data_IF_974849976233
#
_entry.id   IF_974849976233
#
_cell.length_a   1.000
_cell.length_b   1.000
_cell.length_c   1.000
_cell.angle_alpha   90.00
_cell.angle_beta   90.00
_cell.angle_gamma   90.00
#
_symmetry.space_group_name_H-M   'P 1'
#
loop_
_entity.id
_entity.type
_entity.pdbx_description
1 polymer ?
#
# COMPACT_ATOMS: atom_id res chain seq x y z
N UNK A 1 5.72 17.99 12.65
CA UNK A 1 6.03 16.53 13.04
C UNK A 1 4.91 16.00 13.04
N UNK A 2 5.21 14.84 12.39
CA UNK A 2 3.76 13.97 12.27
C UNK A 2 3.26 13.30 13.21
N UNK A 3 2.18 13.09 13.85
CA UNK A 3 1.82 12.00 14.77
C UNK A 3 1.55 10.87 14.26
N UNK A 4 1.97 9.78 15.20
CA UNK A 4 1.68 8.65 14.69
C UNK A 4 0.63 7.81 15.75
N UNK A 5 0.25 6.13 15.23
CA UNK A 5 -0.16 5.35 15.99
C UNK A 5 0.48 4.10 17.34
N UNK A 6 -0.44 3.67 17.36
CA UNK A 6 0.36 2.19 18.23
C UNK A 6 -0.18 1.02 17.65
N UNK A 7 0.69 0.09 17.80
CA UNK A 7 0.72 -1.58 17.27
C UNK A 7 -0.07 -2.25 17.60
N UNK A 8 -1.75 -2.49 17.26
CA UNK A 8 -2.93 -2.97 17.95
C UNK A 8 -2.25 -4.86 17.79
N UNK A 9 -1.35 -4.92 16.75
CA UNK A 9 -1.45 -7.01 16.76
C UNK A 9 -1.61 -7.70 17.87
N UNK A 10 -0.25 -7.12 18.77
CA UNK A 10 0.14 -7.44 19.37
C UNK A 10 -0.92 -7.41 21.27
N UNK A 11 -2.01 -6.48 20.99
CA UNK A 11 -3.15 -6.47 22.15
C UNK A 11 -3.02 -6.68 23.56
N UNK A 12 -3.45 -8.37 22.59
CA UNK A 12 -4.08 -9.58 23.69
C UNK A 12 -2.56 -9.68 24.35
N UNK A 13 -1.33 -9.57 24.17
CA UNK A 13 -0.36 -9.29 24.89
C UNK A 13 0.15 -8.09 25.73
N UNK A 14 -0.40 -7.08 25.97
CA UNK A 14 -0.44 -6.14 26.31
C UNK A 14 0.82 -5.58 25.53
N UNK A 15 1.28 -5.59 24.96
CA UNK A 15 2.12 -4.76 23.85
C UNK A 15 2.11 -4.16 22.82
N UNK A 16 2.82 -3.05 23.18
CA UNK A 16 2.57 -1.75 22.60
C UNK A 16 3.79 -0.86 21.89
N UNK A 17 3.98 -0.67 20.90
CA UNK A 17 5.51 0.03 20.01
C UNK A 17 4.56 1.40 19.27
N UNK A 18 5.33 2.38 18.91
CA UNK A 18 4.88 3.52 17.97
C UNK A 18 5.00 2.73 17.11
N UNK A 19 3.82 3.00 15.93
CA UNK A 19 3.07 2.80 14.31
C UNK A 19 3.65 3.74 13.64
N UNK A 20 4.16 3.43 12.16
CA UNK A 20 4.37 4.77 10.92
C UNK A 20 5.29 4.13 10.41
N UNK A 21 5.39 3.23 9.45
CA UNK A 21 6.27 2.29 8.50
C UNK A 21 5.68 2.67 7.09
N UNK A 22 6.35 2.53 6.01
CA UNK A 22 5.98 2.40 4.37
C UNK A 22 5.00 3.22 4.23
N UNK A 23 5.45 4.61 3.65
CA UNK A 23 4.60 5.77 3.68
C UNK A 23 4.77 5.82 1.99
N UNK A 24 2.78 5.57 1.56
CA UNK A 24 3.07 5.50 -0.25
C UNK A 24 2.02 7.56 0.13
N UNK A 25 2.87 7.78 -0.35
CA UNK A 25 2.52 9.39 -0.85
C UNK A 25 2.26 9.63 -2.27
N UNK A 26 1.09 10.10 -2.44
CA UNK A 26 0.05 10.39 -4.00
C UNK A 26 -0.25 11.67 -3.81
N UNK A 27 0.13 12.73 -5.07
CA UNK A 27 -0.54 13.67 -5.51
C UNK A 27 -1.99 13.63 -6.18
N UNK A 28 -2.58 14.86 -5.76
CA UNK A 28 -4.07 14.77 -6.13
C UNK A 28 -4.26 15.94 -6.04
N UNK A 29 -4.81 17.22 -7.44
CA UNK A 29 -5.20 18.26 -7.29
C UNK A 29 -4.14 19.17 -6.78
N UNK A 30 -2.91 19.08 -6.88
CA UNK A 30 -2.31 20.26 -6.28
C UNK A 30 -1.87 20.28 -4.56
N UNK A 31 -2.46 18.92 -3.92
CA UNK A 31 -2.33 18.11 -2.39
C UNK A 31 -1.77 17.01 -2.72
N UNK A 32 -0.80 16.88 -1.55
CA UNK A 32 -0.48 15.22 -1.34
C UNK A 32 -1.44 14.50 0.01
N UNK A 33 -1.39 13.22 -0.19
CA UNK A 33 -1.84 12.59 0.46
C UNK A 33 -0.80 11.38 0.85
N UNK A 34 -0.92 10.90 2.35
CA UNK A 34 0.31 10.39 2.39
C UNK A 34 -0.13 8.66 3.54
N UNK A 35 -0.12 7.82 3.02
CA UNK A 35 -0.72 6.65 3.38
C UNK A 35 0.07 5.94 4.08
N UNK A 36 0.29 5.25 5.80
CA UNK A 36 1.41 4.72 6.67
C UNK A 36 0.38 3.52 6.81
N UNK A 37 1.25 2.81 7.72
CA UNK A 37 1.06 1.49 8.26
C UNK A 37 0.59 1.96 9.35
N UNK A 38 -0.84 1.24 9.66
CA UNK A 38 -1.32 0.92 10.70
C UNK A 38 -2.15 2.58 11.63
N UNK A 39 -2.23 3.65 10.51
CA UNK A 39 -2.39 5.08 11.04
C UNK A 39 -3.81 4.90 11.53
N UNK A 40 -4.26 4.04 10.90
CA UNK A 40 -6.26 3.93 10.95
C UNK A 40 -6.60 5.06 10.52
N UNK A 41 -5.80 5.56 9.30
CA UNK A 41 -6.18 7.20 8.06
C UNK A 41 -5.04 7.26 7.65
N UNK A 42 -5.16 8.60 6.89
CA UNK A 42 -4.08 9.45 6.34
C UNK A 42 -3.98 10.31 6.36
N UNK A 43 -3.13 11.44 5.96
CA UNK A 43 -2.47 12.54 5.76
C UNK A 43 -2.50 13.30 4.73
N UNK A 44 -3.06 14.57 4.56
CA UNK A 44 -3.14 15.65 3.57
C UNK A 44 -1.60 17.07 3.92
N UNK A 45 -1.15 17.49 2.60
CA UNK A 45 -0.27 18.24 3.01
C UNK A 45 -0.62 19.19 1.38
N UNK A 46 -0.27 20.51 1.15
CA UNK A 46 0.02 21.67 0.21
C UNK A 46 1.58 21.10 0.08
N UNK A 47 2.83 21.18 0.73
CA UNK A 47 3.90 21.02 0.86
C UNK A 47 4.78 20.45 1.34
N UNK A 48 3.81 19.20 1.40
CA UNK A 48 4.64 17.67 1.74
C UNK A 48 5.81 18.25 3.42
N UNK A 49 5.48 19.52 3.69
CA UNK A 49 6.17 19.88 5.29
C UNK A 49 5.19 19.72 6.41
N UNK A 50 3.90 20.42 5.86
CA UNK A 50 2.90 20.34 7.40
C UNK A 50 1.84 19.47 6.51
N UNK A 51 1.77 18.49 7.64
CA UNK A 51 0.45 17.76 7.26
C UNK A 51 -0.75 17.22 8.65
N UNK A 52 -1.70 17.37 7.76
CA UNK A 52 -3.44 17.04 9.15
C UNK A 52 -3.64 15.85 8.26
N UNK A 53 -4.11 15.18 9.57
CA UNK A 53 -4.87 14.29 9.63
C UNK A 53 -5.94 14.20 9.05
N UNK A 54 -6.63 12.89 7.80
CA UNK A 54 -7.57 13.06 7.37
C UNK A 54 -8.41 11.35 8.38
N UNK A 55 -9.43 12.10 9.54
CA UNK A 55 -10.09 10.84 10.20
C UNK A 55 -10.99 9.86 8.58
N UNK A 56 -10.85 8.88 8.64
CA UNK A 56 -11.38 8.04 7.59
C UNK A 56 -13.12 7.76 7.69
N UNK A 57 -13.52 7.89 6.60
CA UNK A 57 -15.15 7.78 7.05
C UNK A 57 -15.51 6.43 6.20
N UNK A 58 -17.00 6.19 5.17
CA UNK A 58 -17.23 5.24 4.71
C UNK A 58 -16.46 4.49 4.35
N UNK A 59 -16.27 3.07 4.06
CA UNK A 59 -15.85 2.08 3.30
C UNK A 59 -14.45 1.75 4.07
N UNK A 60 -13.80 2.77 4.60
CA UNK A 60 -12.49 2.84 5.00
C UNK A 60 -12.10 0.90 5.82
N UNK A 61 -10.89 1.03 5.72
CA UNK A 61 -10.40 -0.41 6.40
C UNK A 61 -10.30 -0.33 7.96
N UNK A 62 -10.72 -1.49 8.78
CA UNK A 62 -10.56 -0.57 9.87
C UNK A 62 -9.16 -1.68 10.99
N UNK A 63 -8.49 -2.19 9.98
CA UNK A 63 -8.08 -3.23 11.09
C UNK A 63 -6.52 -2.52 10.64
N UNK A 64 -6.34 -1.58 10.06
CA UNK A 64 -5.31 -0.52 9.98
C UNK A 64 -4.56 -1.17 8.57
N UNK A 65 -3.53 -0.67 7.97
CA UNK A 65 -2.64 -0.97 6.40
C UNK A 65 -1.50 -1.82 6.67
N UNK A 66 -1.13 -2.81 6.16
CA UNK A 66 0.70 -2.74 6.17
C UNK A 66 0.65 -2.42 4.91
N UNK A 67 1.92 -1.36 4.97
CA UNK A 67 2.58 -1.21 3.22
C UNK A 67 1.60 -0.90 2.27
N UNK A 68 0.93 0.31 2.46
CA UNK A 68 -0.04 0.50 1.52
C UNK A 68 0.44 1.29 -0.12
N UNK A 69 -0.51 1.15 -0.89
CA UNK A 69 -0.46 1.83 -2.27
C UNK A 69 -1.20 2.56 -2.27
N UNK A 70 -0.62 3.68 -2.96
CA UNK A 70 -1.75 4.70 -3.58
C UNK A 70 -1.43 5.25 -5.20
N UNK A 71 -2.70 5.49 -6.02
CA UNK A 71 -2.23 5.78 -6.78
C UNK A 71 -3.06 6.82 -7.94
N UNK A 72 -2.88 8.27 -8.24
CA UNK A 72 -3.75 8.69 -8.99
C UNK A 72 -3.88 8.89 -10.46
N UNK A 73 -5.50 8.49 -10.60
CA UNK A 73 -6.15 7.78 -11.93
C UNK A 73 -7.17 8.50 -11.92
N UNK A 74 -6.75 9.60 -13.48
CA UNK A 74 -8.69 9.85 -13.84
C UNK A 74 -8.90 10.57 -12.75
N UNK A 75 -8.66 11.39 -12.25
CA UNK A 75 -9.09 12.38 -11.28
C UNK A 75 -9.90 11.59 -10.16
N UNK A 76 -9.14 10.58 -9.73
CA UNK A 76 -9.64 10.23 -8.78
C UNK A 76 -8.27 9.22 -7.85
N UNK A 77 -7.89 9.51 -6.63
CA UNK A 77 -7.32 8.56 -6.42
C UNK A 77 -7.65 7.23 -5.87
N UNK A 78 -6.62 6.22 -5.99
CA UNK A 78 -6.54 4.76 -6.04
C UNK A 78 -6.20 3.88 -4.71
N UNK A 79 -6.50 3.39 -3.60
CA UNK A 79 -5.54 3.09 -3.21
C UNK A 79 -6.14 1.43 -2.28
N UNK A 80 -4.83 0.99 -1.94
CA UNK A 80 -4.62 -0.48 -1.75
C UNK A 80 -4.27 -0.81 -0.71
N UNK A 81 -4.85 -1.20 0.70
CA UNK A 81 -5.34 -0.74 1.49
C UNK A 81 -3.95 -1.71 2.54
N UNK A 82 -3.22 -2.72 1.58
CA UNK A 82 -2.20 -3.88 1.94
C UNK A 82 -3.04 -4.46 3.38
N UNK A 83 -3.74 -4.90 3.22
CA UNK A 83 -4.82 -5.96 4.18
C UNK A 83 -3.46 -7.07 4.85
N UNK A 84 -3.13 -7.62 5.66
CA UNK A 84 -2.15 -8.07 6.28
C UNK A 84 -2.84 -10.00 6.07
N UNK A 85 -4.69 -10.61 5.51
CA UNK A 85 -4.40 -11.19 5.18
C UNK A 85 -4.38 -11.94 3.69
N UNK A 86 -3.77 -10.47 2.70
CA UNK A 86 -3.26 -10.55 1.34
C UNK A 86 -4.70 -9.90 0.61
N UNK A 87 -5.77 -10.47 1.49
CA UNK A 87 -6.65 -10.18 0.59
C UNK A 87 -7.80 -8.49 0.35
N UNK A 88 -7.87 -7.95 -0.60
CA UNK A 88 -8.05 -6.97 -0.52
C UNK A 88 -8.88 -6.32 -1.77
N UNK A 89 -9.97 -5.51 -1.52
CA UNK A 89 -10.53 -4.61 -2.72
C UNK A 89 -9.25 -3.29 -2.59
N UNK A 90 -9.35 -2.97 -4.05
CA UNK A 90 -9.10 -1.63 -4.06
C UNK A 90 -10.25 -0.45 -4.08
N UNK A 91 -9.68 0.37 -2.70
CA UNK A 91 -10.46 1.67 -2.67
C UNK A 91 -10.36 3.20 -3.40
N UNK A 92 -11.17 3.90 -4.17
CA UNK A 92 -11.60 4.63 -4.81
C UNK A 92 -12.00 6.15 -4.39
N UNK A 93 -11.62 6.90 -4.78
CA UNK A 93 -12.17 8.59 -3.89
C UNK A 93 -11.55 10.01 -5.19
N UNK A 94 -12.57 10.81 -5.16
CA UNK A 94 -12.00 11.73 -5.65
C UNK A 94 -11.98 13.21 -4.82
N UNK A 95 -12.41 12.72 -3.47
CA UNK A 95 -12.50 14.02 -2.73
C UNK A 95 -11.94 13.34 -1.72
N UNK A 96 -10.62 12.93 -1.46
CA UNK A 96 -10.01 11.69 -0.50
C UNK A 96 -9.70 12.92 0.64
N UNK A 97 -10.01 14.40 0.63
CA UNK A 97 -9.89 15.41 2.08
C UNK A 97 -10.95 14.86 2.99
N UNK A 98 -12.18 14.13 2.26
CA UNK A 98 -13.50 13.81 2.88
C UNK A 98 -13.30 12.73 3.75
N UNK A 99 -12.21 11.82 3.61
CA UNK A 99 -12.29 10.48 4.24
C UNK A 99 -12.81 9.83 3.71
N UNK A 100 -13.71 9.92 2.67
CA UNK A 100 -14.64 8.94 2.24
C UNK A 100 -14.14 7.94 1.25
N UNK A 101 -14.23 7.05 1.06
CA UNK A 101 -13.63 6.23 0.21
C UNK A 101 -15.07 5.22 -0.64
N UNK A 102 -15.17 4.78 -1.66
CA UNK A 102 -15.84 3.80 -2.39
C UNK A 102 -14.62 2.23 -2.36
N UNK A 103 -15.45 0.97 -2.59
CA UNK A 103 -14.50 -0.25 -2.77
C UNK A 103 -15.25 -0.80 -4.28
N UNK A 104 -13.89 -0.79 -5.03
CA UNK A 104 -14.47 -1.85 -5.98
C UNK A 104 -15.04 -3.16 -5.67
N UNK A 105 -16.10 -3.67 -6.34
CA UNK A 105 -16.55 -5.21 -5.66
C UNK A 105 -16.03 -6.09 -6.26
N UNK A 106 -14.84 -6.96 -6.32
CA UNK A 106 -13.96 -7.24 -6.55
C UNK A 106 -12.67 -7.26 -5.31
N UNK A 107 -12.47 -8.80 -5.53
CA UNK A 107 -11.32 -9.04 -4.28
C UNK A 107 -9.58 -9.62 -4.98
N UNK A 108 -8.63 -9.01 -4.38
CA UNK A 108 -7.65 -9.23 -4.94
C UNK A 108 -6.45 -10.11 -3.80
N UNK A 109 -6.37 -11.40 -4.08
CA UNK A 109 -5.49 -12.46 -2.89
C UNK A 109 -4.26 -12.14 -3.55
N UNK A 110 -3.41 -12.69 -1.90
CA UNK A 110 -2.12 -13.24 -2.03
C UNK A 110 -1.05 -11.54 -2.06
N UNK A 111 -1.76 -11.08 -1.94
CA UNK A 111 -0.52 -9.52 -1.94
C UNK A 111 -0.29 -9.17 -0.59
N UNK A 112 0.92 -8.96 -0.78
CA UNK A 112 1.94 -8.39 0.69
C UNK A 112 2.67 -7.31 -0.15
N UNK A 113 2.46 -6.15 0.85
CA UNK A 113 3.52 -4.86 0.38
C UNK A 113 3.32 -4.59 -1.36
N UNK A 114 1.82 -4.07 -1.60
CA UNK A 114 1.32 -4.06 -2.59
C UNK A 114 1.35 -2.72 -3.34
N UNK A 115 1.61 -2.52 -4.88
CA UNK A 115 1.77 -1.21 -5.43
C UNK A 115 0.75 -1.30 -6.40
N UNK A 116 0.23 -0.45 -6.99
CA UNK A 116 -0.24 -0.35 -8.25
C UNK A 116 -0.01 0.52 -9.19
N UNK A 117 0.35 0.32 -10.35
CA UNK A 117 0.89 1.16 -11.47
C UNK A 117 -0.03 1.27 -12.64
N UNK A 118 -0.59 2.14 -13.10
CA UNK A 118 -1.19 2.80 -14.58
C UNK A 118 0.37 3.28 -15.27
N UNK A 119 0.61 2.76 -16.00
CA UNK A 119 1.28 2.98 -17.30
C UNK A 119 0.80 3.85 -18.34
N UNK A 120 1.93 4.82 -18.83
CA UNK A 120 1.12 5.59 -20.14
C UNK A 120 0.31 4.85 -21.10
N UNK A 121 0.50 3.84 -21.75
CA UNK A 121 -0.43 3.17 -22.51
C UNK A 121 -1.90 2.94 -21.68
N UNK A 122 -2.17 2.99 -20.99
CA UNK A 122 -3.21 2.90 -19.43
C UNK A 122 -3.49 1.76 -19.34
N UNK A 123 -2.58 0.10 -19.78
CA UNK A 123 -2.32 -0.32 -18.91
C UNK A 123 -2.05 -0.80 -17.29
N UNK A 124 -2.84 -1.31 -16.65
CA UNK A 124 -2.95 -1.28 -15.10
C UNK A 124 -2.35 -2.68 -15.03
N UNK A 125 -1.39 -2.48 -13.49
CA UNK A 125 -0.89 -3.40 -13.07
C UNK A 125 -0.95 -3.37 -11.69
N UNK A 126 -0.73 -4.85 -11.06
CA UNK A 126 -0.46 -5.06 -9.58
C UNK A 126 0.86 -5.45 -9.59
N UNK A 127 2.00 -4.81 -8.47
CA UNK A 127 3.28 -5.68 -8.52
C UNK A 127 3.20 -5.67 -6.80
N UNK A 128 3.86 -6.55 -6.28
CA UNK A 128 3.80 -7.17 -4.39
C UNK A 128 4.47 -8.32 -4.19
N UNK A 129 4.81 -8.42 -3.06
CA UNK A 129 6.13 -9.70 -2.58
C UNK A 129 6.82 -8.53 -1.14
N UNK A 130 7.00 -9.45 -0.67
CA UNK A 130 8.06 -9.62 1.16
C UNK A 130 8.24 -10.30 1.43
N UNK A 131 9.38 -10.98 1.18
CA UNK A 131 10.10 -12.37 1.59
C UNK A 131 11.35 -12.05 1.06
N UNK A 132 12.28 -12.98 1.43
CA UNK A 132 13.52 -13.22 1.04
C UNK A 132 14.10 -14.66 0.45
N UNK A 133 12.73 -15.03 0.24
CA UNK A 133 12.64 -16.87 -0.82
C UNK A 133 12.20 -16.74 -1.99
N UNK A 134 11.01 -15.69 -1.90
CA UNK A 134 9.68 -15.61 -3.08
C UNK A 134 9.95 -14.53 -3.63
N UNK A 135 10.11 -13.66 -5.06
CA UNK A 135 10.19 -12.91 -5.93
C UNK A 135 9.47 -11.92 -5.91
N UNK A 136 10.12 -10.47 -6.12
CA UNK A 136 8.59 -9.50 -6.57
C UNK A 136 7.80 -10.07 -8.19
N UNK A 137 6.61 -10.10 -7.80
CA UNK A 137 5.64 -10.32 -8.31
C UNK A 137 4.88 -9.26 -9.26
N UNK A 138 4.50 -9.17 -10.52
CA UNK A 138 3.65 -8.57 -11.35
C UNK A 138 2.26 -9.21 -12.15
N UNK A 139 1.21 -8.48 -11.98
CA UNK A 139 0.04 -9.23 -13.21
C UNK A 139 -0.46 -7.85 -13.73
N UNK A 140 -1.12 -8.24 -14.77
CA UNK A 140 -1.91 -7.16 -15.42
C UNK A 140 -3.05 -7.13 -15.08
N UNK A 141 -4.05 -6.06 -14.60
CA UNK A 141 -5.32 -6.22 -14.18
C UNK A 141 -6.11 -5.64 -15.21
N UNK A 142 -7.68 -6.24 -15.54
CA UNK A 142 -8.47 -5.50 -15.95
C UNK A 142 -8.99 -4.43 -15.80
N UNK A 143 -8.79 -2.84 -16.26
CA UNK A 143 -9.35 -1.87 -15.50
C UNK A 143 -10.73 -1.99 -15.83
N UNK A 144 -11.35 -2.38 -16.93
CA UNK A 144 -12.46 -2.62 -17.50
C UNK A 144 -13.52 -3.55 -17.31
N UNK A 145 -13.05 -4.28 -16.30
CA UNK A 145 -13.61 -5.36 -15.57
C UNK A 145 -13.13 -5.03 -13.82
N UNK A 146 -13.16 -4.49 -13.67
CA UNK A 146 -13.23 -4.08 -11.92
C UNK A 146 -11.99 -4.33 -11.62
N UNK A 147 -10.91 -3.98 -12.05
CA UNK A 147 -9.38 -4.13 -11.97
C UNK A 147 -9.19 -5.51 -11.36
N UNK A 148 -9.90 -6.70 -11.62
CA UNK A 148 -9.93 -8.08 -11.52
C UNK A 148 -8.40 -8.73 -12.61
N UNK A 149 -7.92 -9.32 -11.98
CA UNK A 149 -6.29 -10.22 -12.49
C UNK A 149 -6.86 -10.29 -14.10
N UNK A 150 -5.55 -10.08 -14.96
CA UNK A 150 -5.65 -10.47 -15.74
C UNK A 150 -4.72 -11.14 -16.48
N UNK A 151 -4.89 -12.42 -17.40
CA UNK A 151 -3.85 -13.30 -17.69
C UNK A 151 -3.00 -13.69 -16.05
N UNK A 152 -1.52 -13.98 -16.84
CA UNK A 152 -1.30 -14.65 -15.56
C UNK A 152 -0.24 -13.96 -14.98
N UNK A 153 0.00 -14.28 -13.71
CA UNK A 153 1.30 -13.65 -12.38
C UNK A 153 2.57 -13.53 -13.17
N UNK A 154 3.72 -12.89 -13.31
CA UNK A 154 4.83 -12.90 -13.57
C UNK A 154 5.61 -12.97 -12.64
N UNK A 155 6.73 -13.46 -12.33
CA UNK A 155 8.07 -13.69 -11.32
C UNK A 155 8.65 -12.19 -11.93
N UNK A 156 9.07 -11.52 -11.36
CA UNK A 156 9.99 -10.41 -11.75
C UNK A 156 11.92 -10.46 -11.72
N UNK A 157 11.75 -10.72 -9.91
CA UNK A 157 13.20 -11.06 -9.93
C UNK A 157 13.19 -11.02 -8.40
N UNK A 158 13.78 -11.79 -8.25
CA UNK A 158 14.71 -12.46 -6.96
C UNK A 158 16.38 -11.50 -6.17
N UNK A 159 16.04 -12.05 -4.75
CA UNK A 159 18.11 -11.43 -4.40
C UNK A 159 18.41 -12.40 -5.02
N UNK A 160 19.62 -11.41 -5.35
CA UNK A 160 21.20 -12.08 -5.96
C UNK A 160 22.34 -11.89 -5.08
N UNK A 161 22.16 -12.55 -3.55
CA UNK A 161 23.03 -12.01 -3.13
C UNK A 161 24.58 -12.13 -3.00
N UNK A 162 25.29 -13.35 -4.16
CA UNK A 162 26.83 -13.36 -4.54
C UNK A 162 27.22 -12.25 -5.66
N UNK A 163 26.37 -11.75 -6.39
CA UNK A 163 26.05 -10.40 -7.19
C UNK A 163 25.98 -9.04 -6.47
N UNK A 164 25.30 -9.06 -6.07
CA UNK A 164 24.73 -7.82 -5.04
C UNK A 164 25.58 -7.43 -4.20
N UNK A 165 25.73 -8.56 -2.93
CA UNK A 165 26.52 -8.53 -1.62
C UNK A 165 25.64 -7.37 -0.27
N UNK A 166 24.86 -6.25 -0.51
CA UNK A 166 23.79 -6.02 0.53
C UNK A 166 22.75 -6.56 0.41
N UNK A 167 22.32 -7.71 -0.23
CA UNK A 167 20.76 -8.46 0.17
C UNK A 167 20.71 -9.31 1.31
N UNK A 168 21.88 -9.42 2.52
CA UNK A 168 21.90 -9.80 3.37
C UNK A 168 21.28 -9.75 4.30
N UNK A 169 20.99 -10.87 5.51
CA UNK A 169 19.99 -10.59 6.53
C UNK A 169 20.78 -10.61 7.54
N UNK A 170 19.69 -10.16 9.06
CA UNK A 170 20.57 -10.05 10.33
C UNK A 170 21.55 -8.47 10.56
N UNK A 171 21.06 -8.14 11.61
CA UNK A 171 21.54 -6.63 12.34
C UNK A 171 22.88 -6.41 11.67
N UNK A 172 23.82 -7.88 11.15
CA UNK A 172 25.24 -7.67 11.09
C UNK A 172 25.33 -8.02 9.47
N UNK A 173 24.58 -8.03 9.26
CA UNK A 173 24.45 -8.85 7.12
C UNK A 173 25.19 -9.81 7.10
N UNK A 174 24.69 -11.07 8.01
CA UNK A 174 25.81 -12.21 7.93
C UNK A 174 25.03 -13.53 7.08
N UNK A 175 23.94 -13.30 7.15
CA UNK A 175 22.98 -14.14 6.50
C UNK A 175 22.37 -15.33 8.33
N UNK A 176 22.55 -14.99 9.14
CA UNK A 176 23.14 -15.63 10.49
C UNK A 176 21.95 -14.81 11.41
#
# INVERSE_FOLDING_TARGET
NIDYTYMIYNSDKSISYRSGADPAVVEFRGEYYMFVTRSHGYWRSKDLLNWEFVRPGRNWYPQGCNAPAAHNYKDSVLYVTGDPSGSMSILYTDNPASGNWEAIPAILHNLQDPDLFIDDDGKAYMFWGSSNVYPIRGMELDKNQRFIKKGETKELFNLDMPKHGWERFGENHTDT
#
